data_IF_584782082662
#
_entry.id   IF_584782082662
#
_cell.length_a   1.000
_cell.length_b   1.000
_cell.length_c   1.000
_cell.angle_alpha   90.00
_cell.angle_beta   90.00
_cell.angle_gamma   90.00
#
_symmetry.space_group_name_H-M   'P 1'
#
loop_
_entity.id
_entity.type
_entity.pdbx_description
1 polymer ?
#
# COMPACT_ATOMS: atom_id res chain seq x y z
N UNK A 1 20.16 15.78 -46.23
CA UNK A 1 18.88 15.94 -46.60
C UNK A 1 18.33 14.87 -46.09
N UNK A 2 17.41 15.06 -45.68
CA UNK A 2 16.61 13.37 -45.22
C UNK A 2 16.47 13.84 -43.69
N UNK A 3 16.21 14.27 -42.36
CA UNK A 3 15.68 13.81 -41.19
C UNK A 3 14.67 15.00 -40.90
N UNK A 4 12.80 14.71 -41.58
CA UNK A 4 12.16 15.49 -40.56
C UNK A 4 11.08 14.93 -41.10
N UNK A 5 10.53 13.64 -40.31
CA UNK A 5 9.35 12.80 -40.69
C UNK A 5 8.94 12.12 -39.14
N UNK A 6 9.44 12.48 -38.59
CA UNK A 6 9.36 11.88 -36.62
C UNK A 6 8.25 12.49 -36.05
N UNK A 7 7.70 13.90 -36.36
CA UNK A 7 7.49 14.65 -35.43
C UNK A 7 5.79 14.44 -35.93
N UNK A 8 5.28 14.44 -36.71
CA UNK A 8 3.85 14.94 -37.40
C UNK A 8 2.90 13.71 -36.62
N UNK A 9 3.44 12.30 -36.68
CA UNK A 9 2.61 11.36 -35.93
C UNK A 9 2.24 11.19 -34.33
N UNK A 10 3.06 12.06 -33.72
CA UNK A 10 2.49 12.47 -32.37
C UNK A 10 1.79 13.43 -32.12
N UNK A 11 1.73 14.15 -32.86
CA UNK A 11 0.62 15.11 -32.70
C UNK A 11 -0.67 14.94 -33.32
N UNK A 12 -0.61 14.24 -34.32
CA UNK A 12 -2.62 13.64 -34.42
C UNK A 12 -2.47 12.32 -33.96
N UNK A 13 -1.59 11.98 -33.18
CA UNK A 13 -2.52 10.83 -32.08
C UNK A 13 -3.10 11.54 -30.55
N UNK A 14 -2.81 13.14 -30.55
CA UNK A 14 -3.28 13.95 -29.79
C UNK A 14 -4.30 14.92 -30.45
N UNK A 15 -4.94 14.92 -31.35
CA UNK A 15 -6.10 15.65 -31.76
C UNK A 15 -7.11 15.55 -32.23
N UNK A 16 -7.19 13.74 -32.18
CA UNK A 16 -8.57 12.71 -32.49
C UNK A 16 -9.06 12.12 -30.91
N UNK A 17 -8.87 12.67 -30.12
CA UNK A 17 -9.57 12.02 -28.76
C UNK A 17 -10.11 13.43 -28.22
N UNK A 18 -10.03 14.75 -28.66
CA UNK A 18 -11.02 16.02 -28.10
C UNK A 18 -12.33 15.84 -28.86
N UNK A 19 -12.81 15.06 -29.92
CA UNK A 19 -14.35 15.05 -30.50
C UNK A 19 -15.32 14.38 -29.81
N UNK A 20 -16.28 14.35 -28.80
CA UNK A 20 -17.57 13.51 -28.16
C UNK A 20 -17.53 12.52 -28.01
N UNK A 21 -17.00 11.85 -26.76
CA UNK A 21 -17.68 11.13 -26.49
C UNK A 21 -18.46 11.71 -24.79
N UNK A 22 -19.67 11.74 -25.18
CA UNK A 22 -20.50 12.43 -24.58
C UNK A 22 -21.14 10.51 -23.64
N UNK A 23 -20.08 10.69 -22.75
CA UNK A 23 -20.06 9.30 -22.08
C UNK A 23 -21.67 9.54 -21.03
N UNK A 24 -22.50 9.14 -21.57
CA UNK A 24 -24.02 8.30 -20.69
C UNK A 24 -22.85 7.88 -19.35
N UNK A 25 -23.50 8.32 -17.67
CA UNK A 25 -22.83 8.82 -17.13
C UNK A 25 -22.68 7.44 -16.24
N UNK A 26 -21.96 6.55 -16.77
CA UNK A 26 -21.19 5.17 -16.29
C UNK A 26 -20.65 5.67 -14.53
N UNK A 27 -21.17 5.52 -13.65
CA UNK A 27 -20.79 5.75 -12.12
C UNK A 27 -19.45 4.75 -12.14
N UNK A 28 -18.48 5.18 -11.71
CA UNK A 28 -17.10 4.66 -11.05
C UNK A 28 -17.46 3.64 -10.55
N UNK A 29 -16.68 2.29 -10.58
CA UNK A 29 -16.94 1.04 -9.64
C UNK A 29 -16.07 1.17 -8.44
N UNK A 30 -16.85 1.27 -7.27
CA UNK A 30 -15.82 1.08 -5.82
C UNK A 30 -15.41 0.17 -6.20
N UNK A 31 -13.61 0.61 -5.39
CA UNK A 31 -12.69 -0.52 -5.50
C UNK A 31 -12.49 -0.32 -4.30
N UNK A 32 -11.98 -1.47 -3.02
CA UNK A 32 -11.81 -1.31 -1.69
C UNK A 32 -10.57 -2.44 -1.62
N UNK A 33 -8.80 -1.29 -1.89
CA UNK A 33 -7.83 -2.25 -1.25
C UNK A 33 -7.28 -2.24 -0.03
N UNK A 34 -7.69 -3.12 0.84
CA UNK A 34 -7.34 -3.57 1.83
C UNK A 34 -6.08 -4.03 1.75
N UNK A 35 -4.93 -3.10 2.55
CA UNK A 35 -3.33 -3.41 3.35
C UNK A 35 -2.98 -2.93 4.47
N UNK A 36 -1.83 -3.76 4.29
CA UNK A 36 -1.07 -3.42 5.73
C UNK A 36 0.48 -3.36 5.18
N UNK A 37 1.13 -2.66 5.57
CA UNK A 37 2.97 -2.31 5.29
C UNK A 37 3.48 -3.67 5.47
N UNK A 38 3.31 -4.22 6.14
CA UNK A 38 3.93 -5.96 6.60
C UNK A 38 4.13 -6.78 5.65
N UNK A 39 3.40 -6.29 4.87
CA UNK A 39 2.73 -7.61 3.62
C UNK A 39 3.26 -7.17 2.20
N UNK A 40 4.26 -7.65 1.51
CA UNK A 40 4.87 -7.33 0.20
C UNK A 40 3.49 -7.71 -0.40
N UNK A 41 3.02 -8.60 -0.79
CA UNK A 41 1.95 -8.57 -1.54
C UNK A 41 0.73 -7.73 -1.42
N UNK A 42 0.99 -7.00 -0.45
CA UNK A 42 0.08 -6.13 -0.22
C UNK A 42 0.53 -4.52 -1.13
N UNK A 43 1.86 -4.26 -1.42
CA UNK A 43 2.41 -3.80 -1.81
C UNK A 43 2.53 -3.96 -3.35
N UNK A 44 2.60 -5.05 -3.95
CA UNK A 44 2.58 -5.18 -5.10
C UNK A 44 1.07 -4.97 -5.44
N UNK A 45 0.32 -5.00 -4.82
CA UNK A 45 -1.55 -5.20 -5.09
C UNK A 45 -1.48 -3.80 -5.57
N UNK A 46 -1.41 -3.26 -4.18
CA UNK A 46 -0.76 -1.93 -3.87
C UNK A 46 -0.71 -0.62 -5.41
N UNK A 47 0.48 -1.02 -5.48
CA UNK A 47 1.21 -0.11 -6.87
C UNK A 47 0.63 -0.59 -7.95
N UNK A 48 -0.02 -2.01 -8.44
CA UNK A 48 -0.65 -2.12 -9.84
C UNK A 48 -2.08 -1.18 -9.69
N UNK A 49 -2.74 -1.13 -8.71
CA UNK A 49 -3.61 -0.66 -8.50
C UNK A 49 -4.03 0.54 -8.59
N UNK A 50 -2.82 1.40 -8.35
CA UNK A 50 -2.60 2.92 -8.31
C UNK A 50 -1.84 3.01 -9.83
N UNK A 51 -1.70 2.37 -10.15
CA UNK A 51 -1.27 2.23 -11.47
C UNK A 51 -2.52 2.80 -12.92
N UNK A 52 -3.26 1.75 -12.60
CA UNK A 52 -4.47 1.26 -12.69
C UNK A 52 -5.76 2.64 -12.41
N UNK A 53 -5.51 2.97 -11.63
CA UNK A 53 -6.13 4.25 -11.08
C UNK A 53 -6.70 4.73 -12.30
N UNK A 54 -5.77 5.95 -13.06
CA UNK A 54 -6.55 6.68 -14.00
C UNK A 54 -6.60 6.00 -15.55
N UNK A 55 -6.56 4.60 -15.44
CA UNK A 55 -7.10 4.06 -16.94
C UNK A 55 -8.28 3.25 -16.39
N UNK A 56 -8.84 2.42 -15.52
CA UNK A 56 -10.08 1.92 -15.39
C UNK A 56 -10.77 2.99 -15.06
N UNK A 57 -12.38 2.88 -14.89
CA UNK A 57 -13.80 3.16 -14.63
C UNK A 57 -13.44 3.16 -13.22
N UNK A 58 -12.46 3.16 -12.15
CA UNK A 58 -12.87 2.87 -10.48
C UNK A 58 -12.96 4.19 -9.67
N UNK A 59 -13.25 4.44 -8.92
CA UNK A 59 -13.40 4.87 -7.43
C UNK A 59 -12.69 4.25 -6.38
N UNK A 60 -11.29 4.31 -6.34
CA UNK A 60 -10.57 3.43 -5.24
C UNK A 60 -10.22 3.93 -4.10
N UNK A 61 -10.69 3.05 -3.47
CA UNK A 61 -10.21 3.39 -1.42
C UNK A 61 -9.24 2.72 -1.36
N UNK A 62 -8.18 3.48 -0.70
CA UNK A 62 -7.19 2.74 0.24
C UNK A 62 -7.82 2.40 1.61
N UNK A 63 -7.71 1.28 2.13
CA UNK A 63 -8.38 0.86 3.11
C UNK A 63 -7.10 0.22 4.10
N UNK A 64 -6.44 1.18 5.18
CA UNK A 64 -5.24 0.38 6.14
C UNK A 64 -6.05 -0.53 6.80
N UNK A 65 -5.21 -1.69 7.30
CA UNK A 65 -5.75 -2.94 8.34
C UNK A 65 -4.98 -3.40 8.87
N UNK A 66 -5.09 -4.38 10.17
CA UNK A 66 -4.01 -4.65 10.86
C UNK A 66 -4.04 -6.41 10.10
N UNK A 67 -2.76 -6.74 9.88
CA UNK A 67 -2.91 -8.27 9.39
C UNK A 67 -2.89 -8.97 10.44
N UNK A 68 -2.19 -8.90 11.20
CA UNK A 68 -1.58 -9.40 12.60
C UNK A 68 -3.19 -9.61 13.65
N UNK A 69 -4.36 -8.54 13.45
CA UNK A 69 -5.13 -8.56 13.97
C UNK A 69 -6.00 -9.71 12.95
N UNK A 70 -6.32 -10.03 11.53
CA UNK A 70 -7.45 -10.84 10.97
C UNK A 70 -6.20 -12.35 11.21
N UNK A 71 -5.55 -12.75 11.34
CA UNK A 71 -4.83 -13.69 11.84
C UNK A 71 -5.59 -14.35 12.76
N UNK A 72 -5.05 -13.56 14.12
CA UNK A 72 -5.52 -13.48 15.43
C UNK A 72 -6.69 -13.84 15.65
N UNK A 73 -7.95 -13.51 14.81
CA UNK A 73 -9.18 -13.48 14.64
C UNK A 73 -9.85 -14.85 13.81
N UNK A 74 -9.12 -15.22 12.35
CA UNK A 74 -9.14 -16.15 11.74
C UNK A 74 -8.51 -17.44 12.39
N UNK A 75 -7.90 -17.55 13.66
CA UNK A 75 -7.06 -18.72 13.63
C UNK A 75 -5.64 -18.83 12.75
N UNK A 76 -5.48 -18.52 11.63
CA UNK A 76 -4.47 -18.45 10.61
C UNK A 76 -3.40 -18.21 10.90
N UNK A 77 -2.07 -18.93 10.66
CA UNK A 77 -0.73 -18.80 11.08
C UNK A 77 0.26 -17.84 9.67
N UNK A 78 1.01 -17.18 9.97
CA UNK A 78 2.25 -16.59 9.21
C UNK A 78 2.61 -17.64 8.00
N UNK A 79 2.22 -17.82 6.72
CA UNK A 79 2.91 -18.73 5.83
C UNK A 79 4.45 -19.11 6.15
N UNK A 80 5.02 -18.10 6.31
CA UNK A 80 6.63 -18.37 6.47
C UNK A 80 6.81 -19.12 8.16
N UNK A 81 5.93 -19.25 8.80
CA UNK A 81 6.16 -20.60 10.08
C UNK A 81 6.38 -21.93 9.66
N UNK A 82 6.04 -22.05 8.34
CA UNK A 82 6.31 -23.50 7.39
C UNK A 82 7.48 -23.06 6.57
N UNK A 83 8.47 -23.92 7.45
CA UNK A 83 9.82 -23.89 6.52
C UNK A 83 9.96 -24.28 5.24
N UNK A 84 9.09 -24.73 4.63
CA UNK A 84 9.00 -25.04 2.71
C UNK A 84 8.17 -23.61 2.27
N UNK A 85 6.42 -23.57 2.96
CA UNK A 85 5.92 -22.42 2.70
C UNK A 85 6.70 -21.10 2.78
N UNK A 86 7.69 -20.75 3.66
CA UNK A 86 8.29 -19.57 3.81
C UNK A 86 9.61 -19.45 2.60
N UNK A 87 10.33 -20.44 2.46
CA UNK A 87 11.00 -20.44 1.02
C UNK A 87 10.61 -20.24 -0.19
N UNK A 88 9.10 -21.15 -0.59
CA UNK A 88 8.75 -20.57 -1.88
C UNK A 88 8.45 -18.61 -1.25
N UNK A 89 7.46 -18.50 -0.25
CA UNK A 89 7.31 -17.06 -0.64
C UNK A 89 8.24 -15.91 -0.79
N UNK A 90 9.34 -16.25 -0.11
CA UNK A 90 10.78 -15.33 -0.33
C UNK A 90 10.97 -15.78 -2.26
N UNK A 91 11.25 -16.53 -2.40
CA UNK A 91 11.17 -16.91 -4.00
C UNK A 91 10.25 -15.95 -5.14
N UNK A 92 9.00 -16.29 -4.20
CA UNK A 92 7.51 -15.57 -5.53
C UNK A 92 7.46 -14.23 -5.29
N UNK A 93 7.58 -13.51 -4.13
CA UNK A 93 7.74 -12.18 -3.96
C UNK A 93 8.93 -11.57 -4.58
N UNK A 94 10.49 -12.19 -5.03
CA UNK A 94 11.31 -11.50 -5.74
C UNK A 94 10.65 -12.24 -6.98
N UNK A 95 10.03 -12.78 -7.89
CA UNK A 95 9.74 -12.91 -9.48
C UNK A 95 8.84 -11.79 -9.24
N UNK A 96 7.50 -11.74 -8.34
CA UNK A 96 6.69 -10.59 -8.47
C UNK A 96 6.67 -9.70 -8.51
N UNK A 97 7.66 -9.12 -7.48
CA UNK A 97 8.52 -7.60 -7.47
C UNK A 97 9.03 -7.08 -9.21
N UNK A 98 10.03 -8.31 -9.65
CA UNK A 98 10.31 -8.02 -11.28
C UNK A 98 9.36 -7.76 -12.02
N UNK A 99 8.40 -8.90 -11.79
CA UNK A 99 7.39 -8.61 -13.01
C UNK A 99 6.23 -7.45 -12.81
N UNK A 100 6.06 -7.04 -11.64
CA UNK A 100 5.26 -5.82 -11.55
C UNK A 100 6.25 -4.46 -11.10
N UNK A 101 7.37 -4.86 -11.47
CA UNK A 101 8.55 -3.88 -11.63
C UNK A 101 8.53 -2.81 -10.17
N UNK A 102 8.51 -3.42 -8.85
CA UNK A 102 8.55 -2.63 -7.02
C UNK A 102 9.52 -3.27 -6.94
N UNK A 103 10.26 -2.01 -6.26
CA UNK A 103 11.98 -2.40 -6.08
C UNK A 103 11.91 -3.15 -4.71
N UNK A 104 11.40 -4.58 -4.77
CA UNK A 104 11.21 -5.51 -3.37
C UNK A 104 12.73 -5.90 -3.54
N UNK A 105 13.23 -5.50 -2.22
CA UNK A 105 14.63 -6.34 -1.48
C UNK A 105 14.07 -6.35 -0.16
N UNK A 106 14.33 -7.79 -0.69
CA UNK A 106 13.90 -9.08 1.14
C UNK A 106 14.63 -8.43 2.23
N UNK A 107 13.98 -8.19 3.48
CA UNK A 107 15.36 -7.82 4.54
C UNK A 107 15.63 -8.82 5.43
N UNK A 108 16.76 -8.94 5.59
CA UNK A 108 18.08 -9.60 5.52
C UNK A 108 17.31 -10.91 7.07
N UNK A 109 17.03 -10.22 8.30
CA UNK A 109 16.05 -10.90 9.12
C UNK A 109 14.35 -10.58 8.71
N UNK A 110 14.27 -11.78 7.70
CA UNK A 110 12.37 -11.64 7.45
C UNK A 110 11.37 -11.41 9.00
N UNK A 111 12.13 -12.80 9.39
CA UNK A 111 11.41 -12.98 11.08
C UNK A 111 11.12 -12.17 11.31
N UNK A 112 12.21 -11.18 12.32
CA UNK A 112 12.41 -10.39 12.94
C UNK A 112 11.39 -9.04 12.85
N UNK A 113 12.00 -8.96 11.32
CA UNK A 113 11.30 -7.42 11.12
C UNK A 113 9.76 -7.73 10.57
N UNK A 114 9.11 -9.04 10.20
CA UNK A 114 7.83 -8.79 9.68
C UNK A 114 7.26 -9.88 10.95
N UNK A 115 7.08 -10.56 11.64
CA UNK A 115 6.98 -11.54 12.43
C UNK A 115 6.68 -11.20 13.89
N UNK A 116 7.62 -10.37 14.07
CA UNK A 116 8.43 -10.23 15.84
C UNK A 116 8.37 -8.63 16.02
N UNK A 117 8.68 -7.80 15.22
CA UNK A 117 8.54 -6.17 15.31
C UNK A 117 7.07 -6.32 14.68
N UNK A 118 6.70 -6.41 13.87
CA UNK A 118 5.02 -6.13 13.18
C UNK A 118 5.26 -4.93 12.60
N UNK A 119 3.83 -4.63 12.45
CA UNK A 119 3.54 -2.68 11.53
C UNK A 119 2.89 -2.29 12.55
N UNK A 120 2.16 -2.58 13.81
CA UNK A 120 1.29 -1.69 14.58
C UNK A 120 1.13 -0.20 14.41
N UNK A 121 2.33 0.67 15.26
CA UNK A 121 2.21 1.85 15.05
C UNK A 121 2.28 2.41 13.95
N UNK A 122 2.80 2.11 12.51
CA UNK A 122 2.72 2.14 11.56
C UNK A 122 1.20 2.63 10.56
N UNK A 123 0.65 0.98 11.07
CA UNK A 123 -1.15 1.21 10.45
C UNK A 123 -1.74 2.22 11.21
N UNK A 124 -1.32 2.46 12.07
CA UNK A 124 -2.24 3.88 13.38
C UNK A 124 -1.72 4.82 12.72
N UNK A 125 -0.48 5.21 12.58
CA UNK A 125 -0.25 6.16 11.89
C UNK A 125 -0.81 6.74 10.26
N UNK A 126 -0.63 5.58 9.30
CA UNK A 126 -1.72 5.33 8.51
C UNK A 126 -2.51 5.90 8.75
N UNK A 127 -3.77 5.38 9.37
CA UNK A 127 -5.10 5.56 9.80
C UNK A 127 -5.23 6.85 9.80
N UNK A 128 -4.16 7.78 10.91
CA UNK A 128 -4.22 9.18 11.68
C UNK A 128 -3.77 9.81 10.03
N UNK A 129 -3.23 9.26 9.06
CA UNK A 129 -3.29 10.16 8.02
C UNK A 129 -4.70 10.11 6.95
N UNK A 130 -4.76 8.96 7.14
CA UNK A 130 -5.97 8.83 5.98
C UNK A 130 -7.47 9.22 6.13
N UNK A 131 -7.10 9.34 8.35
CA UNK A 131 -8.56 10.59 8.98
C UNK A 131 -8.10 12.11 8.57
N UNK A 132 -7.37 12.64 8.42
CA UNK A 132 -7.07 13.62 8.48
C UNK A 132 -6.07 14.67 7.49
N UNK A 133 -5.22 13.90 6.64
CA UNK A 133 -4.58 14.25 5.43
C UNK A 133 -4.19 13.11 4.63
N UNK A 134 -5.83 12.64 4.13
CA UNK A 134 -6.09 11.40 2.91
C UNK A 134 -5.06 11.37 1.39
N UNK A 135 -4.99 12.92 1.04
CA UNK A 135 -4.19 13.22 -0.61
C UNK A 135 -2.55 12.51 0.48
N UNK A 136 -2.06 12.73 1.52
CA UNK A 136 -0.80 11.86 1.70
C UNK A 136 -0.98 10.40 2.44
N UNK A 137 -2.27 9.70 2.33
CA UNK A 137 -2.35 8.18 2.51
C UNK A 137 -1.84 7.20 1.90
N UNK A 138 -1.66 7.64 0.25
CA UNK A 138 -0.62 7.21 -0.97
C UNK A 138 0.59 7.03 -0.60
N UNK A 139 1.23 8.63 -0.87
CA UNK A 139 2.79 8.23 -0.42
C UNK A 139 3.08 7.82 0.83
N UNK A 140 2.77 8.21 1.64
CA UNK A 140 3.27 7.52 2.96
C UNK A 140 3.24 6.08 3.15
N UNK A 141 2.02 5.52 2.80
CA UNK A 141 2.36 4.12 2.47
C UNK A 141 3.21 3.42 1.61
N UNK A 142 3.61 4.00 0.71
CA UNK A 142 4.37 3.70 -0.34
C UNK A 142 5.89 4.14 0.14
N UNK A 143 5.66 4.87 1.06
CA UNK A 143 7.34 5.35 1.79
C UNK A 143 7.52 4.22 2.69
N UNK A 144 6.27 4.03 3.31
CA UNK A 144 6.10 2.99 4.37
C UNK A 144 6.96 1.62 4.20
N UNK A 145 6.49 1.21 3.03
CA UNK A 145 7.15 0.04 2.38
C UNK A 145 8.40 0.12 1.24
N UNK A 146 8.65 0.94 1.32
CA UNK A 146 9.72 1.68 0.79
C UNK A 146 11.03 1.19 1.75
N UNK A 147 10.75 1.64 3.18
CA UNK A 147 11.53 1.26 4.46
C UNK A 147 11.71 -0.04 4.97
N UNK A 148 10.68 -0.88 4.92
CA UNK A 148 10.98 -2.13 4.94
C UNK A 148 10.90 -3.02 4.05
N UNK A 149 10.38 -2.64 2.43
CA UNK A 149 10.66 -3.77 1.28
C UNK A 149 12.16 -3.66 0.62
N UNK A 150 12.58 -2.29 0.83
CA UNK A 150 13.31 -1.81 -0.16
C UNK A 150 14.93 -1.36 0.28
N UNK A 151 14.38 -0.94 1.43
CA UNK A 151 15.58 -0.10 2.58
C UNK A 151 16.16 -1.02 3.70
N UNK A 152 15.36 -1.97 3.82
CA UNK A 152 15.93 -2.89 5.28
C UNK A 152 15.87 -1.91 6.26
N UNK A 153 15.00 -1.11 6.57
CA UNK A 153 14.84 -0.34 7.31
C UNK A 153 13.76 0.29 8.07
N UNK A 154 13.51 -0.03 9.50
CA UNK A 154 12.69 0.09 10.80
C UNK A 154 11.20 0.68 10.34
N UNK A 155 10.70 0.33 10.52
CA UNK A 155 9.28 0.77 10.49
C UNK A 155 8.07 1.11 12.14
N UNK A 156 8.89 0.70 12.97
CA UNK A 156 8.35 0.45 14.39
C UNK A 156 8.65 1.84 15.18
N UNK A 157 9.78 2.54 14.93
CA UNK A 157 10.31 3.64 15.76
C UNK A 157 9.25 4.80 15.32
N UNK A 158 9.01 5.32 15.86
CA UNK A 158 8.42 6.63 15.88
C UNK A 158 9.21 7.81 14.28
N UNK A 159 10.83 7.87 15.30
CA UNK A 159 11.26 8.67 14.05
C UNK A 159 11.49 7.72 12.93
N UNK A 160 11.37 6.51 12.41
CA UNK A 160 11.16 6.11 11.65
C UNK A 160 10.09 6.01 10.78
N UNK A 161 8.98 6.05 11.34
CA UNK A 161 7.77 6.60 10.55
C UNK A 161 8.02 7.94 10.27
N UNK A 162 7.74 9.11 10.69
CA UNK A 162 8.58 10.44 10.44
C UNK A 162 9.30 10.47 9.42
N UNK A 163 10.34 9.68 9.44
CA UNK A 163 11.54 9.41 8.46
C UNK A 163 10.38 9.16 7.15
N UNK A 164 9.62 8.49 7.09
CA UNK A 164 8.70 8.40 6.16
C UNK A 164 7.95 9.09 5.96
N UNK A 165 7.24 10.08 6.77
CA UNK A 165 6.30 11.00 6.30
C UNK A 165 6.79 12.01 6.15
N UNK A 166 7.96 12.16 6.02
CA UNK A 166 9.07 13.66 5.75
C UNK A 166 9.47 13.30 3.96
N UNK A 167 9.64 11.98 3.71
CA UNK A 167 10.08 11.84 2.35
C UNK A 167 8.61 11.96 1.45
N UNK A 168 7.33 11.46 2.10
CA UNK A 168 6.12 11.69 1.04
C UNK A 168 5.44 12.77 1.07
N UNK A 169 6.38 13.65 1.63
CA UNK A 169 5.82 15.34 1.37
C UNK A 169 4.96 15.93 2.60
N UNK A 170 4.82 15.19 3.84
CA UNK A 170 4.72 15.56 4.87
C UNK A 170 5.40 17.11 5.66
N UNK A 171 4.79 18.11 5.81
CA UNK A 171 5.51 18.47 6.79
C UNK A 171 6.06 17.79 8.24
N UNK A 172 7.14 18.40 9.07
CA UNK A 172 7.29 17.91 10.29
C UNK A 172 6.70 18.19 11.11
N UNK A 173 5.78 19.13 11.10
CA UNK A 173 5.22 19.73 12.49
C UNK A 173 3.31 18.68 12.11
N UNK A 174 3.20 18.33 11.23
CA UNK A 174 1.85 17.75 10.88
C UNK A 174 2.27 16.40 10.87
N UNK A 175 3.43 16.02 10.45
CA UNK A 175 3.64 14.67 10.82
C UNK A 175 4.17 14.61 12.55
N UNK A 176 4.39 14.83 13.35
CA UNK A 176 3.89 14.79 14.80
C UNK A 176 3.01 14.92 14.82
N UNK A 177 2.22 15.63 14.60
CA UNK A 177 0.48 15.94 15.12
C UNK A 177 -0.25 14.34 14.97
N UNK A 178 0.04 14.06 13.76
CA UNK A 178 -0.28 12.67 13.42
C UNK A 178 0.33 11.73 13.74
N UNK A 179 1.65 12.05 14.10
CA UNK A 179 1.97 10.44 15.13
C UNK A 179 1.26 10.62 16.44
N UNK A 180 1.25 11.74 17.05
CA UNK A 180 0.17 12.09 18.45
C UNK A 180 -1.07 11.37 18.36
N UNK A 181 -2.07 11.59 17.43
CA UNK A 181 -2.89 11.23 16.88
C UNK A 181 -3.19 9.50 16.83
N UNK A 182 -1.94 9.13 16.29
CA UNK A 182 -1.82 7.59 16.03
C UNK A 182 -2.20 6.88 17.31
N UNK A 183 -1.89 7.51 18.43
CA UNK A 183 -2.02 6.62 19.71
C UNK A 183 -3.45 7.34 20.31
N UNK A 184 -4.42 7.85 20.28
CA UNK A 184 -5.74 8.10 20.60
C UNK A 184 -6.80 7.23 20.66
N UNK A 185 -7.49 6.84 20.90
CA UNK A 185 -8.46 5.69 20.98
C UNK A 185 -9.16 5.90 19.83
N UNK A 186 -9.83 7.13 19.39
CA UNK A 186 -10.11 7.09 17.73
C UNK A 186 -9.81 6.45 16.67
N UNK A 187 -8.73 6.68 16.47
CA UNK A 187 -7.52 6.03 15.31
C UNK A 187 -7.30 4.77 15.97
N UNK A 188 -7.28 3.83 17.04
CA UNK A 188 -7.28 2.59 17.69
C UNK A 188 -8.54 2.14 17.31
N UNK A 189 -9.44 2.30 18.10
CA UNK A 189 -10.64 1.80 16.98
C UNK A 189 -11.23 1.99 15.52
N UNK A 190 -10.74 2.87 14.96
CA UNK A 190 -10.92 2.87 13.42
C UNK A 190 -10.07 1.82 12.52
N UNK A 191 -8.80 1.86 12.87
CA UNK A 191 -8.06 1.17 12.50
C UNK A 191 -8.88 -0.86 12.72
N UNK A 192 -9.16 -0.74 14.02
CA UNK A 192 -10.15 -2.04 14.49
C UNK A 192 -11.20 -2.28 13.66
N UNK A 193 -12.14 -1.54 13.46
CA UNK A 193 -12.99 -1.49 12.71
C UNK A 193 -13.12 -1.43 11.38
N UNK A 194 -12.01 -1.11 10.58
CA UNK A 194 -11.80 -1.31 9.18
C UNK A 194 -11.14 -3.02 9.21
N UNK A 195 -10.36 -3.49 10.04
CA UNK A 195 -9.79 -4.49 10.22
C UNK A 195 -10.96 -6.07 10.54
N UNK A 196 -12.11 -5.22 11.26
CA UNK A 196 -13.21 -6.28 11.50
C UNK A 196 -13.93 -6.32 10.26
N UNK A 197 -13.76 -4.95 9.48
CA UNK A 197 -15.01 -5.15 7.89
C UNK A 197 -14.59 -6.39 7.46
N UNK A 198 -13.09 -7.01 7.06
CA UNK A 198 -12.65 -7.34 6.43
C UNK A 198 -12.61 -8.95 7.26
N UNK A 199 -13.18 -9.56 7.97
CA UNK A 199 -13.43 -10.52 8.50
C UNK A 199 -14.79 -10.83 8.22
N UNK A 200 -15.76 -9.48 7.55
CA UNK A 200 -17.09 -9.87 7.28
C UNK A 200 -16.99 -10.05 5.80
N UNK A 201 -15.76 -10.21 5.05
CA UNK A 201 -16.07 -10.75 3.55
C UNK A 201 -15.57 -11.86 3.51
N UNK A 202 -14.97 -12.53 4.90
CA UNK A 202 -15.07 -14.09 4.60
C UNK A 202 -13.27 -14.00 3.89
N UNK A 203 -12.60 -13.44 4.15
CA UNK A 203 -11.39 -12.78 3.41
C UNK A 203 -10.63 -13.72 4.89
N UNK A 204 -10.13 -14.84 4.34
CA UNK A 204 -9.47 -15.75 4.78
C UNK A 204 -7.72 -15.30 4.35
N UNK A 205 -7.00 -14.83 5.78
CA UNK A 205 -5.43 -14.54 5.51
C UNK A 205 -4.74 -15.59 4.92
N UNK A 206 -5.17 -16.89 3.87
CA UNK A 206 -4.87 -17.67 3.30
C UNK A 206 -4.19 -16.99 1.92
N UNK A 207 -4.23 -15.69 1.62
CA UNK A 207 -4.26 -15.04 0.47
C UNK A 207 -2.83 -14.23 0.42
N UNK A 208 -2.18 -14.24 1.87
CA UNK A 208 -1.07 -13.49 1.82
C UNK A 208 0.13 -14.34 2.79
#
# INVERSE_FOLDING_TARGET
MRTREFSLLNVAFRRSMDTARETSGVSKKKVECFYDVVSPYSWLGFEIICRYRPIWNLDLHLRPVFLSGIMKATGNQPPAMLPKRGEYLLKDVSRMAKYCQVPVNLPKDFVNTVIVKGSLLAMRFITAVDTAEPQFLEPVSRELWMRIWSRDEDIVQPESILAAAKKAGLSSDKSQELLKMSTSPEIKNRLKETTDEVLKFGVRANIL
#
